data_IF_901139763423
#
_entry.id   IF_901139763423
#
_cell.length_a   1.000
_cell.length_b   1.000
_cell.length_c   1.000
_cell.angle_alpha   90.00
_cell.angle_beta   90.00
_cell.angle_gamma   90.00
#
_symmetry.space_group_name_H-M   'P 1'
#
loop_
_entity.id
_entity.type
_entity.pdbx_description
1 polymer ?
#
# COMPACT_ATOMS: atom_id res chain seq x y z
N UNK A 1 -48.20 15.93 -17.40
CA UNK A 1 -46.67 16.45 -18.14
C UNK A 1 -45.56 16.59 -16.55
N UNK A 2 -46.07 17.55 -16.03
CA UNK A 2 -45.73 18.41 -14.53
C UNK A 2 -45.39 16.84 -13.34
N UNK A 3 -46.58 16.08 -12.81
CA UNK A 3 -46.78 15.42 -12.14
C UNK A 3 -45.69 13.90 -12.87
N UNK A 4 -45.90 13.81 -14.52
CA UNK A 4 -45.13 12.52 -14.44
C UNK A 4 -43.37 12.85 -14.74
N UNK A 5 -43.36 13.95 -14.47
CA UNK A 5 -41.70 14.09 -14.64
C UNK A 5 -41.55 14.09 -13.04
N UNK A 6 -42.08 14.37 -12.57
CA UNK A 6 -41.95 14.15 -10.97
C UNK A 6 -41.45 12.88 -10.59
N UNK A 7 -41.98 11.90 -10.94
CA UNK A 7 -42.59 10.27 -10.50
C UNK A 7 -41.30 9.81 -11.84
N UNK A 8 -40.50 10.36 -12.89
CA UNK A 8 -39.86 9.80 -13.53
C UNK A 8 -37.95 10.29 -12.88
N UNK A 9 -38.45 11.14 -12.11
CA UNK A 9 -37.06 11.70 -11.57
C UNK A 9 -36.92 10.76 -10.17
N UNK A 10 -38.40 10.48 -9.24
CA UNK A 10 -38.21 9.79 -7.65
C UNK A 10 -37.60 8.30 -8.79
N UNK A 11 -38.27 7.68 -9.78
CA UNK A 11 -37.75 6.22 -10.23
C UNK A 11 -36.53 6.46 -10.30
N UNK A 12 -35.63 7.38 -11.42
CA UNK A 12 -34.36 7.63 -11.34
C UNK A 12 -33.48 7.57 -10.48
N UNK A 13 -33.61 8.27 -9.52
CA UNK A 13 -32.49 8.51 -8.23
C UNK A 13 -32.93 7.29 -7.37
N UNK A 14 -33.74 6.54 -6.99
CA UNK A 14 -34.12 5.25 -6.10
C UNK A 14 -33.46 4.35 -7.17
N UNK A 15 -33.54 4.13 -8.23
CA UNK A 15 -32.50 3.26 -9.21
C UNK A 15 -31.15 3.26 -8.68
N UNK A 16 -30.34 4.67 -8.71
CA UNK A 16 -29.22 5.23 -8.60
C UNK A 16 -28.61 4.94 -7.88
N UNK A 17 -29.69 5.29 -6.44
CA UNK A 17 -29.27 5.33 -4.95
C UNK A 17 -29.24 3.01 -5.06
N UNK A 18 -30.09 2.51 -5.39
CA UNK A 18 -30.25 1.37 -5.03
C UNK A 18 -28.50 0.34 -6.00
N UNK A 19 -28.41 0.80 -6.79
CA UNK A 19 -27.24 0.66 -7.93
C UNK A 19 -25.75 0.57 -7.20
N UNK A 20 -26.38 1.89 -6.62
CA UNK A 20 -24.87 2.46 -5.52
C UNK A 20 -24.91 1.72 -4.26
N UNK A 21 -25.69 1.24 -4.03
CA UNK A 21 -25.94 0.02 -2.54
C UNK A 21 -25.39 -1.33 -2.58
N UNK A 22 -25.98 -1.97 -3.92
CA UNK A 22 -25.62 -2.80 -4.04
C UNK A 22 -24.29 -2.81 -5.13
N UNK A 23 -23.21 -1.68 -5.61
CA UNK A 23 -21.66 -1.77 -5.93
C UNK A 23 -21.36 -1.78 -4.33
N UNK A 24 -21.99 -1.19 -3.46
CA UNK A 24 -20.90 -1.31 -2.10
C UNK A 24 -20.54 -2.12 -1.49
N UNK A 25 -22.49 -3.11 -1.72
CA UNK A 25 -22.67 -4.65 -1.48
C UNK A 25 -20.90 -5.83 -1.43
N UNK A 26 -21.02 -5.36 -2.76
CA UNK A 26 -20.36 -6.33 -3.83
C UNK A 26 -18.75 -6.28 -3.38
N UNK A 27 -18.36 -4.89 -3.28
CA UNK A 27 -16.91 -4.45 -3.19
C UNK A 27 -16.64 -4.73 -1.67
N UNK A 28 -17.47 -4.63 -0.92
CA UNK A 28 -17.26 -5.28 0.88
C UNK A 28 -17.26 -6.00 1.03
N UNK A 29 -17.93 -7.33 0.27
CA UNK A 29 -17.78 -8.93 0.02
C UNK A 29 -16.65 -9.59 -0.74
N UNK A 30 -16.42 -8.64 -1.68
CA UNK A 30 -15.10 -8.67 -2.33
C UNK A 30 -13.61 -8.82 -1.55
N UNK A 31 -13.37 -7.34 -0.38
CA UNK A 31 -12.58 -7.48 0.21
C UNK A 31 -12.82 -8.11 2.08
N UNK A 32 -13.89 -8.32 2.26
CA UNK A 32 -14.49 -9.95 3.15
C UNK A 32 -13.56 -10.96 2.43
N UNK A 33 -13.62 -11.32 1.23
CA UNK A 33 -13.24 -12.71 1.05
C UNK A 33 -11.66 -12.47 0.71
N UNK A 34 -11.00 -11.48 -0.07
CA UNK A 34 -9.49 -11.08 0.37
C UNK A 34 -8.98 -11.06 1.48
N UNK A 35 -9.91 -10.72 2.62
CA UNK A 35 -9.55 -10.52 4.00
C UNK A 35 -9.08 -11.75 4.74
N UNK A 36 -10.14 -13.44 4.00
CA UNK A 36 -9.94 -13.96 4.76
C UNK A 36 -9.01 -15.47 3.49
N UNK A 37 -8.55 -14.81 2.87
CA UNK A 37 -7.36 -15.42 2.26
C UNK A 37 -6.36 -14.93 2.86
N UNK A 38 -6.06 -14.15 2.14
CA UNK A 38 -5.22 -13.14 3.18
C UNK A 38 -4.40 -13.84 4.67
N UNK A 39 -5.21 -14.16 5.63
CA UNK A 39 -4.88 -15.06 6.73
C UNK A 39 -4.19 -16.45 6.96
N UNK A 40 -4.25 -17.11 6.14
CA UNK A 40 -3.34 -18.24 5.45
C UNK A 40 -2.10 -17.99 5.59
N UNK A 41 -1.91 -17.15 4.61
CA UNK A 41 -0.59 -16.95 4.33
C UNK A 41 0.37 -16.59 5.11
N UNK A 42 0.23 -15.66 6.23
CA UNK A 42 1.08 -14.83 6.57
C UNK A 42 2.09 -15.66 8.15
N UNK A 43 1.30 -17.44 7.93
CA UNK A 43 1.87 -18.34 8.71
C UNK A 43 3.43 -18.76 8.28
N UNK A 44 3.82 -18.84 6.92
CA UNK A 44 5.03 -19.26 6.51
C UNK A 44 6.06 -18.19 6.72
N UNK A 45 6.33 -17.02 6.49
CA UNK A 45 7.64 -16.27 6.15
C UNK A 45 8.64 -15.80 7.38
N UNK A 46 8.26 -16.63 8.51
CA UNK A 46 8.54 -15.89 9.90
C UNK A 46 10.39 -15.64 10.33
N UNK A 47 11.16 -16.10 9.45
CA UNK A 47 12.49 -16.39 9.78
C UNK A 47 13.97 -15.32 10.32
N UNK A 48 13.29 -14.23 9.15
CA UNK A 48 13.83 -12.46 9.41
C UNK A 48 13.29 -11.77 10.37
N UNK A 49 11.82 -12.21 11.07
CA UNK A 49 11.38 -11.38 11.65
C UNK A 49 11.28 -11.46 13.03
N UNK A 50 12.50 -12.02 13.48
CA UNK A 50 12.63 -12.07 15.08
C UNK A 50 13.34 -10.80 16.12
N UNK A 51 14.15 -10.18 15.01
CA UNK A 51 14.86 -9.87 15.93
C UNK A 51 14.68 -8.50 16.50
N UNK A 52 14.57 -7.27 15.35
CA UNK A 52 13.67 -6.29 15.47
C UNK A 52 12.28 -5.88 16.17
N UNK A 53 11.28 -6.82 15.43
CA UNK A 53 10.04 -7.07 16.51
C UNK A 53 10.27 -7.30 17.90
N UNK A 54 11.57 -7.91 18.42
CA UNK A 54 11.95 -8.54 19.69
C UNK A 54 12.23 -7.22 20.43
N UNK A 55 13.09 -6.39 19.97
CA UNK A 55 13.63 -5.22 20.47
C UNK A 55 12.54 -3.72 20.92
N UNK A 56 11.95 -3.55 19.63
CA UNK A 56 10.60 -2.79 20.56
C UNK A 56 9.64 -3.02 20.91
N UNK A 57 9.26 -4.66 20.89
CA UNK A 57 8.00 -5.06 21.87
C UNK A 57 8.71 -4.93 23.16
N UNK A 58 9.90 -5.14 23.77
CA UNK A 58 10.73 -5.77 24.51
C UNK A 58 10.60 -4.06 25.14
N UNK A 59 11.29 -3.16 24.18
CA UNK A 59 10.91 -1.47 24.70
C UNK A 59 9.66 -1.05 25.20
N UNK A 60 8.30 -1.56 24.04
CA UNK A 60 7.02 -1.60 24.85
C UNK A 60 6.85 -2.04 25.89
N UNK A 61 7.27 -3.45 26.09
CA UNK A 61 6.86 -3.92 27.53
C UNK A 61 7.93 -3.45 28.44
N UNK A 62 8.59 -3.35 28.66
CA UNK A 62 9.60 -2.26 29.57
C UNK A 62 8.65 -1.15 30.55
N UNK A 63 8.21 -0.08 29.50
CA UNK A 63 7.27 0.98 29.34
C UNK A 63 6.48 0.55 30.06
N UNK A 64 5.45 -0.28 29.64
CA UNK A 64 4.19 -0.56 30.02
C UNK A 64 3.60 -1.70 31.21
N UNK A 65 5.24 -2.39 31.39
CA UNK A 65 5.12 -3.39 32.68
C UNK A 65 5.01 -2.78 34.18
N UNK A 66 3.91 -3.34 34.86
CA UNK A 66 3.59 -2.71 36.68
C UNK A 66 2.98 -1.48 36.18
N UNK A 67 1.77 -1.00 35.27
CA UNK A 67 1.13 -0.05 35.35
C UNK A 67 -0.08 -0.60 35.50
N UNK A 68 -1.68 0.37 35.61
CA UNK A 68 -2.42 -0.09 35.74
C UNK A 68 -2.89 0.77 34.48
N UNK A 69 -3.96 0.06 33.59
CA UNK A 69 -4.33 0.62 32.67
C UNK A 69 -6.14 0.95 32.21
N UNK A 70 -5.85 1.89 32.02
CA UNK A 70 -7.69 2.09 31.37
C UNK A 70 -7.67 1.66 30.04
N UNK A 71 -8.98 1.10 29.85
CA UNK A 71 -8.70 0.13 28.13
C UNK A 71 -10.16 0.83 27.36
N UNK A 72 -9.64 1.49 26.28
CA UNK A 72 -10.49 2.08 25.63
C UNK A 72 -10.80 1.39 24.04
N UNK A 73 -11.78 1.14 23.63
CA UNK A 73 -12.10 -0.20 22.18
C UNK A 73 -12.84 0.88 21.54
N UNK A 74 -12.25 0.93 20.21
CA UNK A 74 -12.59 1.41 19.01
C UNK A 74 -13.26 0.67 17.81
N UNK A 75 -13.51 1.07 16.91
CA UNK A 75 -14.21 0.50 15.79
C UNK A 75 -12.64 -0.46 15.14
N UNK A 76 -11.42 0.36 14.90
CA UNK A 76 -10.02 0.02 14.23
C UNK A 76 -8.61 -0.35 15.03
N UNK A 77 -9.12 0.32 16.13
CA UNK A 77 -8.06 -0.02 17.15
C UNK A 77 -8.24 -0.43 18.94
N UNK A 78 -7.17 -0.33 20.02
CA UNK A 78 -7.46 -0.68 21.49
C UNK A 78 -6.85 0.54 21.46
N UNK A 79 -6.83 1.16 22.56
CA UNK A 79 -6.25 1.88 23.69
C UNK A 79 -5.82 2.16 25.24
N UNK A 80 -4.53 1.77 25.70
CA UNK A 80 -4.34 1.16 27.21
C UNK A 80 -3.90 2.54 27.65
N UNK A 81 -3.88 3.37 28.50
CA UNK A 81 -3.94 4.14 29.00
C UNK A 81 -3.76 4.67 30.66
N UNK A 82 -2.45 4.87 30.58
CA UNK A 82 -1.96 4.95 32.39
C UNK A 82 -3.15 5.34 33.21
N UNK A 83 -3.72 4.72 33.91
CA UNK A 83 -4.70 4.75 34.87
C UNK A 83 -4.44 6.28 35.37
N UNK A 84 -2.78 6.71 36.35
CA UNK A 84 -3.12 7.79 36.69
C UNK A 84 -3.50 9.12 35.58
N UNK A 85 -2.48 8.86 34.74
CA UNK A 85 -2.66 9.85 33.93
C UNK A 85 -4.15 10.23 33.08
N UNK A 86 -4.88 9.34 32.86
CA UNK A 86 -6.47 9.37 32.55
C UNK A 86 -7.12 9.98 33.00
N UNK A 87 -6.71 9.67 34.57
CA UNK A 87 -7.93 9.86 35.62
C UNK A 87 -7.50 11.63 35.87
N UNK A 88 -6.17 12.15 35.41
CA UNK A 88 -6.14 13.53 35.41
C UNK A 88 -6.54 14.13 33.71
N UNK A 89 -6.45 13.54 32.85
CA UNK A 89 -6.59 14.35 31.70
C UNK A 89 -8.33 13.85 30.76
N UNK A 90 -8.91 13.24 31.75
CA UNK A 90 -9.91 12.38 31.39
C UNK A 90 -10.95 12.69 29.85
N UNK A 91 -11.42 13.88 30.47
CA UNK A 91 -12.65 14.45 28.98
C UNK A 91 -11.51 14.78 28.26
N UNK A 92 -10.45 15.41 27.83
CA UNK A 92 -8.96 15.65 27.21
C UNK A 92 -9.09 14.37 25.81
N UNK A 93 -8.44 13.08 26.66
CA UNK A 93 -8.48 12.25 26.29
C UNK A 93 -9.58 11.45 25.31
N UNK A 94 -10.62 11.48 25.70
CA UNK A 94 -11.79 11.02 25.44
C UNK A 94 -12.51 11.80 24.00
N UNK A 95 -12.03 13.48 24.20
CA UNK A 95 -12.17 14.09 23.01
C UNK A 95 -11.06 13.56 21.83
N UNK A 96 -9.75 13.17 22.26
CA UNK A 96 -8.99 13.68 21.60
C UNK A 96 -8.54 12.10 20.66
N UNK A 97 -9.30 10.77 21.35
CA UNK A 97 -9.44 9.46 20.82
C UNK A 97 -10.60 9.70 19.55
N UNK A 98 -11.77 10.30 19.99
CA UNK A 98 -12.65 10.64 19.56
C UNK A 98 -12.73 11.02 17.99
N UNK A 99 -11.89 12.00 17.94
CA UNK A 99 -11.23 12.73 16.89
C UNK A 99 -10.40 12.19 16.27
N UNK A 100 -9.39 11.07 16.57
CA UNK A 100 -8.48 10.27 16.57
C UNK A 100 -9.01 9.17 15.33
N UNK A 101 -10.31 8.69 16.11
CA UNK A 101 -10.62 7.44 14.76
C UNK A 101 -11.16 7.73 13.72
N UNK A 102 -11.73 8.93 13.65
CA UNK A 102 -11.92 9.55 12.31
C UNK A 102 -10.65 9.93 11.50
N UNK A 103 -9.94 10.19 11.61
CA UNK A 103 -8.70 10.59 10.53
C UNK A 103 -7.87 9.26 10.55
N UNK A 104 -8.20 8.60 11.81
CA UNK A 104 -7.35 6.89 11.09
C UNK A 104 -8.32 6.49 10.10
N UNK A 105 -9.35 6.21 10.20
CA UNK A 105 -10.26 5.63 8.95
C UNK A 105 -9.94 6.02 7.99
N UNK A 106 -9.71 7.20 7.93
CA UNK A 106 -9.11 8.03 6.55
C UNK A 106 -7.47 7.75 6.17
N UNK A 107 -6.95 7.26 6.84
CA UNK A 107 -5.26 6.83 7.04
C UNK A 107 -5.42 5.66 6.30
N UNK A 108 -6.04 4.75 7.47
CA UNK A 108 -6.43 2.97 6.65
C UNK A 108 -7.07 3.15 5.44
N UNK A 109 -8.22 3.99 5.03
CA UNK A 109 -8.95 4.13 3.45
C UNK A 109 -8.23 4.37 2.44
N UNK A 110 -7.02 5.50 2.67
CA UNK A 110 -6.25 6.28 1.68
C UNK A 110 -5.24 5.16 1.33
N UNK A 111 -4.58 4.24 2.74
CA UNK A 111 -3.18 3.73 2.37
C UNK A 111 -3.48 2.15 1.71
N UNK A 112 -4.80 1.88 2.24
CA UNK A 112 -5.38 0.29 2.26
C UNK A 112 -4.29 -0.27 3.31
N UNK A 113 -3.64 0.29 4.36
CA UNK A 113 -2.63 -0.04 5.23
C UNK A 113 -3.89 -0.71 6.53
N UNK A 114 -3.20 -1.42 7.01
CA UNK A 114 -3.87 -1.83 8.31
C UNK A 114 -2.91 -2.66 9.32
N UNK A 115 -3.45 -2.82 10.75
CA UNK A 115 -2.40 -3.61 11.70
C UNK A 115 -3.04 -5.00 11.40
N UNK A 116 -4.66 -4.80 11.34
CA UNK A 116 -5.15 -6.18 10.69
C UNK A 116 -4.81 -7.31 9.28
N UNK A 117 -4.09 -6.25 8.43
CA UNK A 117 -4.03 -6.61 7.27
C UNK A 117 -2.25 -7.74 7.09
N UNK A 118 -1.34 -6.79 7.91
CA UNK A 118 -0.53 -7.46 8.03
C UNK A 118 0.49 -7.86 8.82
N UNK A 119 -0.44 -7.53 9.65
CA UNK A 119 0.17 -7.99 11.40
C UNK A 119 -1.03 -9.63 12.01
N UNK A 120 -1.95 -9.55 11.52
CA UNK A 120 -2.92 -10.42 12.16
C UNK A 120 -3.78 -9.27 13.26
N UNK A 121 -3.61 -8.40 13.64
CA UNK A 121 -3.89 -8.45 14.84
C UNK A 121 -4.73 -7.00 14.73
N UNK A 122 -5.45 -6.21 15.99
CA UNK A 122 -6.04 -4.65 15.96
C UNK A 122 -4.96 -3.98 16.47
N UNK A 123 -4.96 -3.01 15.75
CA UNK A 123 -3.77 -1.75 16.39
C UNK A 123 -4.07 -1.60 18.14
N UNK A 124 -2.77 -1.96 18.43
CA UNK A 124 -2.90 -1.39 20.21
C UNK A 124 -2.59 -0.25 20.05
N UNK A 125 -2.73 0.92 21.01
CA UNK A 125 -2.26 2.37 21.34
C UNK A 125 -2.35 2.32 22.86
N UNK A 126 -0.55 2.68 23.34
CA UNK A 126 -0.26 2.99 24.35
C UNK A 126 0.14 4.02 25.06
N UNK A 127 -0.72 4.25 26.08
CA UNK A 127 -0.77 6.14 26.21
C UNK A 127 -0.38 6.15 27.86
N UNK A 128 0.94 7.48 27.31
CA UNK A 128 1.96 7.22 28.94
C UNK A 128 1.85 9.10 28.79
N UNK A 129 2.09 9.42 30.40
CA UNK A 129 2.44 10.51 30.48
C UNK A 129 4.56 11.02 30.07
N UNK A 130 4.61 12.26 29.41
CA UNK A 130 5.93 12.24 29.24
C UNK A 130 6.11 13.70 29.87
N UNK A 131 7.35 14.48 30.43
CA UNK A 131 7.69 15.50 31.11
C UNK A 131 8.24 16.74 29.86
N UNK A 132 8.62 15.77 28.42
CA UNK A 132 8.03 16.92 27.17
C UNK A 132 6.56 17.47 26.45
N UNK A 133 6.61 17.25 25.44
CA UNK A 133 5.10 17.92 24.77
C UNK A 133 4.49 16.87 24.22
N UNK A 134 4.97 16.00 23.42
CA UNK A 134 4.59 14.80 22.84
C UNK A 134 5.65 14.15 22.30
N UNK A 135 5.51 12.83 21.40
CA UNK A 135 6.24 11.83 21.32
C UNK A 135 5.67 10.45 21.11
N UNK A 136 6.23 9.60 20.48
CA UNK A 136 6.27 8.03 20.07
C UNK A 136 7.26 7.73 19.97
N UNK A 137 6.64 6.12 19.77
CA UNK A 137 7.18 5.75 18.88
C UNK A 137 6.30 4.21 18.32
N UNK A 138 6.20 3.99 17.09
CA UNK A 138 5.00 2.95 16.07
C UNK A 138 5.61 1.61 15.66
N UNK A 139 5.20 0.68 16.27
CA UNK A 139 5.56 -0.40 15.36
C UNK A 139 5.01 -1.90 15.38
N UNK A 140 4.73 -2.23 14.16
CA UNK A 140 4.08 -3.75 13.87
C UNK A 140 2.86 -3.99 14.52
N UNK A 141 2.28 -3.30 14.83
CA UNK A 141 0.40 -3.22 15.32
C UNK A 141 0.40 -2.17 16.27
N UNK A 142 1.52 -2.01 17.41
CA UNK A 142 1.33 -1.59 18.35
C UNK A 142 2.30 0.04 18.58
N UNK A 143 1.15 0.85 19.16
CA UNK A 143 1.86 2.48 19.00
C UNK A 143 1.96 2.84 20.75
N UNK A 144 3.40 3.22 20.84
CA UNK A 144 3.21 4.57 22.13
C UNK A 144 3.15 5.62 21.88
N UNK A 145 2.15 6.27 22.71
CA UNK A 145 2.00 7.82 22.61
C UNK A 145 1.89 8.15 23.80
N UNK A 146 3.28 8.99 24.13
CA UNK A 146 3.85 9.92 24.96
C UNK A 146 2.91 11.53 25.01
N UNK A 147 2.19 11.72 25.78
CA UNK A 147 1.51 12.87 25.69
C UNK A 147 1.98 13.94 27.49
N UNK A 148 2.40 15.18 26.84
CA UNK A 148 2.41 16.28 28.36
C UNK A 148 1.27 16.07 29.66
N UNK A 149 1.49 15.91 30.87
CA UNK A 149 0.45 16.38 31.78
C UNK A 149 0.57 17.50 32.32
N UNK A 150 -0.63 18.92 31.93
CA UNK A 150 -1.85 18.28 31.32
C UNK A 150 -1.70 17.99 29.93
N UNK A 151 -2.63 17.25 29.72
CA UNK A 151 -2.91 16.93 27.85
C UNK A 151 -2.99 18.60 27.57
N UNK A 152 -2.59 18.84 26.40
CA UNK A 152 -2.90 19.96 25.76
C UNK A 152 -1.61 21.16 26.40
N UNK A 153 -0.62 21.04 26.97
CA UNK A 153 0.46 21.96 27.29
C UNK A 153 0.80 22.90 26.39
N UNK A 154 0.65 24.40 27.41
CA UNK A 154 0.07 25.23 26.21
C UNK A 154 1.52 25.76 25.96
N UNK A 155 2.60 25.68 25.66
CA UNK A 155 4.23 25.80 25.16
C UNK A 155 4.50 24.99 23.83
N UNK A 156 3.42 24.11 24.03
CA UNK A 156 3.27 22.83 22.83
C UNK A 156 2.51 23.07 21.88
N UNK A 157 1.72 24.12 22.18
CA UNK A 157 0.21 24.29 21.00
C UNK A 157 1.02 25.28 19.64
N UNK A 158 0.91 25.08 18.41
CA UNK A 158 1.37 25.45 17.48
C UNK A 158 0.36 26.32 16.79
N UNK A 159 0.44 28.07 16.84
CA UNK A 159 -0.20 28.68 16.09
C UNK A 159 -0.68 27.83 14.61
N UNK A 160 -1.81 28.45 13.99
CA UNK A 160 -1.91 28.20 12.63
C UNK A 160 -2.94 27.03 12.58
N UNK A 161 -3.59 26.33 13.74
CA UNK A 161 -4.70 25.18 13.66
C UNK A 161 -6.03 25.88 13.09
N UNK A 162 -6.41 25.28 12.23
CA UNK A 162 -7.80 25.22 11.27
C UNK A 162 -8.63 24.13 12.21
N UNK A 163 -10.20 24.02 11.71
CA UNK A 163 -10.76 22.51 12.22
C UNK A 163 -11.15 22.60 13.20
N UNK A 164 -11.32 21.23 13.56
CA UNK A 164 -11.60 20.62 14.93
C UNK A 164 -10.88 20.52 16.09
N UNK A 165 -9.24 20.96 15.91
CA UNK A 165 -8.33 20.64 16.30
C UNK A 165 -7.83 22.23 17.15
N UNK A 166 -8.01 22.84 16.52
CA UNK A 166 -7.18 24.04 16.29
C UNK A 166 -6.03 24.37 16.59
N UNK A 167 -5.51 24.94 17.58
CA UNK A 167 -4.00 24.57 18.14
C UNK A 167 -3.77 23.21 18.40
N UNK A 168 -4.37 22.15 18.73
CA UNK A 168 -4.09 21.03 19.50
C UNK A 168 -3.26 19.86 18.32
N UNK A 169 -3.53 20.71 17.15
CA UNK A 169 -3.18 19.52 16.00
C UNK A 169 -1.85 18.81 16.18
N UNK A 170 -0.75 19.11 16.93
CA UNK A 170 0.74 18.87 16.89
C UNK A 170 0.43 17.50 17.39
N UNK A 171 -0.53 16.86 18.64
CA UNK A 171 -0.55 15.52 19.50
C UNK A 171 -1.19 14.87 18.41
N UNK A 172 -1.95 15.35 17.60
CA UNK A 172 -2.76 14.57 16.54
C UNK A 172 -1.42 14.28 15.29
N UNK A 173 -0.54 15.27 15.20
CA UNK A 173 0.04 14.71 14.24
C UNK A 173 1.23 13.58 14.51
N UNK A 174 1.81 13.76 15.87
CA UNK A 174 2.35 12.60 16.15
C UNK A 174 1.98 11.36 16.65
N UNK A 175 0.24 11.25 17.01
CA UNK A 175 -0.75 10.16 17.14
C UNK A 175 -0.55 9.44 15.63
N UNK A 176 -0.55 10.66 14.17
CA UNK A 176 -0.99 9.71 13.33
C UNK A 176 0.71 9.41 12.58
N UNK A 177 1.36 10.19 12.68
CA UNK A 177 3.14 9.99 12.13
C UNK A 177 2.78 8.34 12.96
N UNK A 178 3.35 8.16 14.36
CA UNK A 178 3.76 7.09 15.22
C UNK A 178 2.46 5.79 14.66
N UNK A 179 1.12 5.95 14.45
CA UNK A 179 0.71 5.25 13.76
C UNK A 179 0.50 4.73 12.12
N UNK A 180 0.87 5.23 11.83
CA UNK A 180 1.60 4.93 10.32
C UNK A 180 2.64 4.18 10.02
N UNK A 181 3.66 3.66 10.90
CA UNK A 181 4.92 2.86 11.32
C UNK A 181 3.95 1.60 11.81
N UNK A 182 3.02 1.78 12.66
CA UNK A 182 2.43 0.59 13.02
C UNK A 182 1.33 -0.12 12.02
N UNK A 183 1.47 0.42 11.03
CA UNK A 183 0.35 -0.15 10.20
C UNK A 183 0.92 -0.57 8.94
N UNK A 184 1.77 0.14 8.50
CA UNK A 184 3.04 -0.02 7.37
C UNK A 184 3.30 -1.29 7.03
N UNK A 185 3.12 -2.14 5.50
CA UNK A 185 3.93 -3.39 5.35
C UNK A 185 5.21 -3.11 6.25
N UNK A 186 5.48 -4.35 6.44
CA UNK A 186 6.59 -4.94 7.21
C UNK A 186 8.28 -4.57 6.92
N UNK A 187 7.63 -5.06 5.52
CA UNK A 187 9.11 -4.27 4.25
C UNK A 187 9.40 -2.85 4.44
N UNK A 188 8.31 -1.71 4.27
CA UNK A 188 8.42 -0.54 4.48
C UNK A 188 8.67 -0.08 6.09
N UNK A 189 8.23 -0.82 6.95
CA UNK A 189 9.25 -0.23 8.51
C UNK A 189 10.53 -0.92 8.18
N UNK A 190 10.78 -1.42 7.54
CA UNK A 190 12.04 -1.90 7.90
C UNK A 190 13.11 -0.94 7.32
N UNK A 191 12.38 0.19 6.14
CA UNK A 191 13.67 1.23 5.22
C UNK A 191 13.32 1.97 5.94
N UNK A 192 14.42 2.47 7.24
CA UNK A 192 14.21 3.88 7.67
C UNK A 192 13.08 5.17 6.93
N UNK A 193 14.29 5.54 5.65
CA UNK A 193 13.49 6.76 5.27
C UNK A 193 11.97 6.80 4.49
N UNK A 194 12.00 5.29 4.05
CA UNK A 194 10.49 5.26 3.74
C UNK A 194 9.54 5.10 4.66
N UNK A 195 10.06 4.52 6.21
CA UNK A 195 8.79 4.07 7.35
C UNK A 195 9.07 6.06 7.66
N UNK A 196 9.95 6.60 8.05
CA UNK A 196 9.43 8.48 8.38
C UNK A 196 8.78 8.72 7.74
N UNK A 197 9.44 8.63 6.18
CA UNK A 197 8.86 9.55 5.11
C UNK A 197 7.09 9.70 5.01
N UNK A 198 6.71 8.52 4.79
CA UNK A 198 5.39 8.17 5.03
C UNK A 198 4.83 8.47 6.04
N UNK A 199 5.11 8.12 7.37
CA UNK A 199 4.98 8.39 8.38
C UNK A 199 4.56 10.10 8.73
N UNK A 200 5.52 11.02 7.90
CA UNK A 200 5.53 12.26 8.13
C UNK A 200 4.42 12.58 6.46
N UNK A 201 4.90 12.42 5.64
CA UNK A 201 3.82 12.71 4.81
C UNK A 201 1.96 12.32 4.91
N UNK A 202 1.99 11.47 5.44
CA UNK A 202 0.50 10.94 5.91
C UNK A 202 0.02 11.49 7.20
N UNK A 203 1.04 11.89 8.04
CA UNK A 203 0.73 13.10 9.21
C UNK A 203 -0.19 14.21 8.40
N UNK A 204 0.91 14.85 8.02
CA UNK A 204 0.26 16.13 7.45
C UNK A 204 -0.86 16.08 6.45
N UNK A 205 -0.86 15.07 5.37
CA UNK A 205 -1.79 15.37 4.73
C UNK A 205 -3.44 14.60 5.23
N UNK A 206 -3.42 13.84 6.59
CA UNK A 206 -4.23 13.47 6.91
C UNK A 206 -5.05 14.41 7.40
N UNK A 207 -4.53 15.71 8.54
CA UNK A 207 -4.59 16.69 9.16
C UNK A 207 -5.53 17.88 8.18
N UNK A 208 -4.24 18.00 6.53
CA UNK A 208 -5.11 18.98 5.71
C UNK A 208 -5.88 18.28 4.86
N UNK A 209 -6.48 17.35 5.09
CA UNK A 209 -7.91 16.91 4.30
C UNK A 209 -8.83 16.55 5.49
N UNK A 210 -8.68 16.84 6.85
CA UNK A 210 -9.36 16.76 7.85
C UNK A 210 -9.63 18.46 8.19
N UNK A 211 -9.14 19.49 7.26
CA UNK A 211 -8.99 21.04 7.48
C UNK A 211 -8.30 21.31 9.08
N UNK A 212 -7.43 20.19 9.82
CA UNK A 212 -7.16 20.93 11.11
C UNK A 212 -5.82 21.89 10.67
N UNK A 213 -5.11 21.49 9.22
CA UNK A 213 -4.26 22.68 9.33
C UNK A 213 -4.26 22.61 7.37
N UNK A 214 -4.09 24.00 7.01
CA UNK A 214 -4.60 23.82 5.03
C UNK A 214 -3.21 23.35 4.77
N UNK A 215 -2.99 22.59 3.23
CA UNK A 215 -2.06 22.12 2.30
C UNK A 215 -0.91 23.13 2.54
N UNK A 216 -0.85 24.24 2.09
CA UNK A 216 0.13 25.19 2.43
C UNK A 216 1.16 25.16 3.80
N UNK A 217 0.53 24.63 4.71
CA UNK A 217 0.90 24.80 6.11
C UNK A 217 1.71 22.93 6.10
N UNK A 218 1.06 22.59 5.67
CA UNK A 218 1.47 20.97 5.39
C UNK A 218 2.80 21.11 4.78
N UNK A 219 2.84 21.90 3.65
CA UNK A 219 3.50 21.72 2.63
C UNK A 219 5.18 21.63 3.14
N UNK A 220 4.79 23.50 3.96
CA UNK A 220 5.52 24.19 4.45
C UNK A 220 6.26 23.71 5.89
N UNK A 221 5.52 22.77 6.21
CA UNK A 221 6.36 22.10 7.55
C UNK A 221 7.15 20.96 7.17
N UNK A 222 6.29 20.21 6.40
CA UNK A 222 7.38 19.47 5.98
C UNK A 222 8.33 19.82 5.15
N UNK A 223 8.32 21.06 4.26
CA UNK A 223 9.83 21.83 3.74
C UNK A 223 10.94 22.22 4.72
N UNK A 224 10.09 23.28 5.88
CA UNK A 224 11.00 23.51 6.77
C UNK A 224 11.28 22.52 7.84
N UNK A 225 11.47 21.30 8.16
CA UNK A 225 11.58 20.22 8.82
C UNK A 225 11.75 21.28 10.28
N UNK A 226 12.30 19.74 10.89
CA UNK A 226 12.65 20.28 12.75
C UNK A 226 14.41 20.65 11.84
N UNK A 227 14.65 21.11 13.18
CA UNK A 227 16.08 21.58 13.69
C UNK A 227 17.46 20.59 13.31
N UNK A 228 17.57 20.58 11.80
CA UNK A 228 18.65 19.60 11.09
C UNK A 228 18.07 18.56 10.01
N UNK A 229 16.75 18.94 9.65
CA UNK A 229 15.74 17.93 8.52
C UNK A 229 15.15 18.68 7.37
N UNK A 230 16.05 19.81 6.80
CA UNK A 230 14.84 20.52 6.34
C UNK A 230 15.61 20.39 5.10
N UNK A 231 15.23 20.79 3.77
CA UNK A 231 14.91 20.60 2.10
C UNK A 231 16.72 21.49 1.91
N UNK A 232 16.87 22.55 2.99
CA UNK A 232 17.78 23.43 2.23
C UNK A 232 19.05 22.72 2.80
N UNK A 233 19.10 21.89 3.50
CA UNK A 233 20.19 21.74 4.21
C UNK A 233 21.14 20.24 3.89
N UNK A 234 19.83 19.83 3.31
CA UNK A 234 19.84 18.56 2.46
C UNK A 234 20.76 18.60 1.71
N UNK A 235 19.55 19.92 0.78
CA UNK A 235 20.87 19.93 -0.66
C UNK A 235 21.71 20.30 -0.42
N UNK A 236 22.20 21.58 0.68
CA UNK A 236 23.55 21.97 0.53
C UNK A 236 24.37 20.58 1.24
N UNK A 237 23.84 19.88 1.61
CA UNK A 237 25.14 18.66 2.29
C UNK A 237 24.95 17.49 1.03
N UNK A 238 24.92 17.95 0.13
CA UNK A 238 24.55 17.20 -1.12
C UNK A 238 24.22 15.73 -1.04
N UNK A 239 22.73 16.16 -0.71
CA UNK A 239 21.75 14.85 -0.96
C UNK A 239 21.75 13.77 0.83
N UNK A 240 22.90 14.48 1.39
CA UNK A 240 22.88 12.94 2.50
C UNK A 240 22.09 13.81 3.83
N UNK A 241 22.08 13.32 4.41
CA UNK A 241 20.71 13.44 5.86
C UNK A 241 22.16 14.49 6.76
N UNK A 242 21.81 15.03 7.45
CA UNK A 242 22.55 15.71 8.74
C UNK A 242 22.44 15.68 9.78
N UNK A 243 20.99 14.70 10.08
CA UNK A 243 20.75 14.16 11.25
C UNK A 243 22.21 13.65 12.32
N UNK A 244 22.04 14.62 13.32
CA UNK A 244 22.87 13.80 14.55
C UNK A 244 22.78 12.92 15.54
N UNK A 245 23.99 12.15 15.11
CA UNK A 245 23.80 10.64 16.06
C UNK A 245 24.46 11.10 16.98
N UNK A 246 24.84 10.71 18.00
CA UNK A 246 25.29 10.62 19.36
C UNK A 246 26.35 9.36 19.34
N UNK A 247 27.58 9.86 19.47
CA UNK A 247 28.79 8.76 19.29
C UNK A 247 29.21 8.49 20.61
N UNK A 248 28.71 8.82 21.61
CA UNK A 248 28.64 8.80 22.52
C UNK A 248 30.00 9.98 24.11
N UNK A 249 29.97 10.82 22.88
CA UNK A 249 30.76 12.22 23.51
C UNK A 249 30.74 13.28 22.79
N UNK A 250 30.08 13.16 21.64
CA UNK A 250 29.15 14.95 20.79
C UNK A 250 28.08 14.05 19.75
N UNK A 251 27.87 15.08 19.57
CA UNK A 251 26.54 14.86 18.57
C UNK A 251 27.23 15.60 17.53
N UNK A 252 27.23 14.06 16.15
CA UNK A 252 28.14 14.67 15.44
C UNK A 252 26.79 14.38 13.48
N UNK A 253 27.00 15.05 12.90
CA UNK A 253 26.14 14.36 12.00
C UNK A 253 26.30 13.37 11.12
N UNK A 254 25.71 12.61 11.27
CA UNK A 254 25.31 11.55 10.19
C UNK A 254 24.86 11.26 8.62
N UNK A 255 26.17 11.62 7.61
CA UNK A 255 26.36 11.81 6.67
C UNK A 255 25.99 10.64 6.21
N UNK A 256 24.54 9.72 6.13
CA UNK A 256 24.48 9.23 5.23
C UNK A 256 23.48 9.27 4.00
N UNK A 257 23.39 8.54 3.26
CA UNK A 257 22.71 8.61 1.98
C UNK A 257 21.11 7.85 2.62
N UNK A 258 19.91 9.02 1.92
CA UNK A 258 18.62 8.87 2.06
C UNK A 258 18.42 8.04 2.71
N UNK A 259 18.48 6.68 2.02
CA UNK A 259 17.93 5.28 2.11
C UNK A 259 18.76 4.68 3.26
N UNK A 260 19.70 4.91 3.63
CA UNK A 260 20.62 4.59 5.09
C UNK A 260 19.87 5.44 6.27
N UNK A 261 19.19 6.49 6.02
CA UNK A 261 18.63 7.15 6.87
C UNK A 261 17.58 7.44 7.25
N UNK A 262 17.31 7.72 8.49
CA UNK A 262 15.62 8.35 8.91
C UNK A 262 15.43 9.28 8.02
N UNK A 263 15.89 10.34 7.04
CA UNK A 263 15.11 11.10 6.91
C UNK A 263 13.70 11.65 6.47
N UNK A 264 13.36 11.86 7.49
CA UNK A 264 11.52 12.08 8.06
C UNK A 264 11.24 13.19 6.87
N UNK A 265 11.48 14.57 6.88
CA UNK A 265 10.68 15.97 6.86
C UNK A 265 11.38 15.88 5.25
N UNK A 266 12.78 15.40 4.43
CA UNK A 266 13.62 15.28 3.29
C UNK A 266 12.39 14.16 2.55
N UNK A 267 12.35 12.93 2.99
CA UNK A 267 11.36 12.00 2.23
C UNK A 267 10.09 12.59 2.05
N UNK A 268 9.50 13.05 3.24
CA UNK A 268 7.87 13.92 2.96
C UNK A 268 7.65 14.75 1.95
N UNK A 269 9.09 15.86 2.14
CA UNK A 269 8.79 16.69 0.94
C UNK A 269 9.27 16.08 -0.42
N UNK A 270 9.87 15.02 -0.42
CA UNK A 270 10.16 14.45 -2.17
C UNK A 270 8.57 13.64 -2.15
N UNK A 271 7.82 13.18 -1.21
CA UNK A 271 6.51 12.29 -1.13
C UNK A 271 5.50 13.92 -1.94
N UNK A 272 5.72 14.79 -1.64
CA UNK A 272 4.88 16.51 -2.00
C UNK A 272 5.31 16.99 -2.96
N UNK A 273 6.41 16.99 -3.47
CA UNK A 273 6.95 17.40 -4.80
C UNK A 273 6.23 16.10 -5.55
N UNK A 274 6.23 14.87 -5.51
CA UNK A 274 5.69 13.90 -6.39
C UNK A 274 4.30 14.08 -6.80
N UNK A 275 3.69 14.68 -5.69
CA UNK A 275 2.22 15.33 -5.67
C UNK A 275 1.99 16.09 -6.49
N UNK A 276 2.88 17.44 -5.88
CA UNK A 276 2.55 18.75 -6.47
C UNK A 276 2.70 18.98 -7.71
N UNK A 277 4.35 18.46 -8.19
CA UNK A 277 4.93 19.07 -9.06
C UNK A 277 5.05 17.77 -10.42
N UNK A 278 4.78 16.57 -10.02
CA UNK A 278 4.88 15.38 -10.82
C UNK A 278 3.40 15.01 -11.44
N UNK A 279 2.44 15.19 -10.50
CA UNK A 279 1.24 14.37 -10.35
C UNK A 279 1.08 13.37 -10.32
N UNK A 280 1.99 12.45 -9.67
CA UNK A 280 1.61 11.62 -8.75
C UNK A 280 0.06 11.10 -7.85
N UNK A 281 -0.39 9.84 -8.50
CA UNK A 281 -1.30 9.40 -8.06
C UNK A 281 -1.56 8.30 -7.11
N UNK A 282 -1.60 9.11 -5.96
CA UNK A 282 -1.46 8.49 -4.73
C UNK A 282 -2.42 6.88 -4.72
N UNK A 283 -3.52 7.20 -5.11
CA UNK A 283 -4.64 6.38 -4.85
C UNK A 283 -3.88 4.85 -5.95
N UNK A 284 -3.72 5.35 -7.25
CA UNK A 284 -2.84 4.11 -7.73
C UNK A 284 -1.46 3.76 -7.24
N UNK A 285 -0.84 4.37 -6.73
CA UNK A 285 0.28 3.91 -5.76
C UNK A 285 0.04 2.84 -4.57
N UNK A 286 -0.99 3.05 -4.18
CA UNK A 286 -1.94 2.04 -3.22
C UNK A 286 -2.15 1.43 -3.51
N UNK A 287 -3.40 1.20 -4.74
CA UNK A 287 -3.96 -0.08 -5.38
C UNK A 287 -2.82 -0.99 -5.99
N UNK A 288 -2.01 -0.60 -6.72
CA UNK A 288 -0.44 -1.41 -6.88
C UNK A 288 0.31 -1.76 -5.92
N UNK A 289 0.14 -1.50 -4.65
CA UNK A 289 1.17 -2.06 -3.54
C UNK A 289 0.10 -3.19 -3.19
N UNK A 290 -1.01 -2.81 -3.17
CA UNK A 290 -1.66 -3.56 -2.53
C UNK A 290 -2.21 -4.96 -3.67
N UNK A 291 -1.69 -4.53 -4.77
CA UNK A 291 -2.30 -5.87 -5.39
C UNK A 291 -0.91 -6.54 -6.44
N UNK A 292 0.00 -6.57 -5.75
CA UNK A 292 1.57 -6.81 -6.10
C UNK A 292 1.83 -6.88 -4.34
N UNK A 293 1.13 -7.31 -3.21
CA UNK A 293 1.92 -7.21 -2.18
C UNK A 293 3.32 -8.46 -1.73
N UNK A 294 2.75 -9.38 -2.88
CA UNK A 294 3.75 -10.43 -2.76
C UNK A 294 4.78 -9.90 -3.44
N UNK A 295 5.07 -8.99 -4.15
CA UNK A 295 6.28 -8.44 -5.08
C UNK A 295 7.04 -7.68 -4.16
N UNK A 296 6.55 -7.02 -3.07
CA UNK A 296 7.16 -6.38 -2.37
C UNK A 296 7.91 -7.71 -1.24
N UNK A 297 6.86 -8.32 -0.85
CA UNK A 297 7.59 -9.55 0.25
C UNK A 297 8.98 -10.09 -0.40
N UNK A 298 8.76 -10.49 -1.51
CA UNK A 298 10.38 -11.02 -2.80
C UNK A 298 11.28 -9.83 -2.50
N UNK A 299 10.56 -8.48 -2.71
CA UNK A 299 11.77 -7.60 -2.75
C UNK A 299 12.61 -7.42 -1.44
N UNK A 300 11.63 -7.85 0.15
CA UNK A 300 12.00 -7.63 1.15
C UNK A 300 13.05 -8.79 1.10
N UNK A 301 12.46 -9.76 1.15
CA UNK A 301 14.10 -11.18 1.02
C UNK A 301 15.08 -10.69 0.13
N UNK A 302 15.22 -10.29 -1.30
CA UNK A 302 16.42 -9.99 -1.55
C UNK A 302 17.29 -8.47 -1.27
N UNK A 303 16.46 -8.05 -0.61
CA UNK A 303 17.11 -7.14 0.48
C UNK A 303 16.68 -5.56 0.49
N UNK A 304 17.09 -4.44 1.19
CA UNK A 304 17.04 -3.51 1.35
C UNK A 304 16.69 -2.62 -0.38
N UNK A 305 17.75 -2.63 -1.36
CA UNK A 305 18.16 -2.07 -2.15
C UNK A 305 16.99 -2.73 -3.08
N UNK A 306 16.45 -3.74 -2.80
CA UNK A 306 15.52 -4.12 -3.92
C UNK A 306 13.84 -3.49 -3.34
N UNK A 307 13.75 -3.10 -2.21
CA UNK A 307 12.40 -2.65 -1.40
C UNK A 307 12.63 -1.15 -2.05
N UNK A 308 13.39 -0.44 -2.30
CA UNK A 308 13.95 0.87 -2.55
C UNK A 308 13.66 0.83 -3.93
N UNK A 309 13.91 0.05 -4.50
CA UNK A 309 13.67 0.15 -6.13
C UNK A 309 12.07 -0.25 -6.74
N UNK A 310 11.63 -1.58 -5.72
CA UNK A 310 9.92 -1.54 -5.79
C UNK A 310 9.26 -0.65 -5.80
N UNK A 311 9.71 0.24 -4.07
CA UNK A 311 8.58 1.27 -4.31
C UNK A 311 8.63 2.39 -5.15
N UNK A 312 9.96 2.79 -5.94
CA UNK A 312 10.44 4.10 -6.99
C UNK A 312 9.74 3.38 -7.90
N UNK A 313 9.74 2.26 -8.44
CA UNK A 313 9.05 1.38 -9.54
C UNK A 313 7.28 2.10 -9.62
N UNK A 314 6.91 1.88 -8.58
CA UNK A 314 5.73 2.09 -7.75
C UNK A 314 5.14 3.28 -7.98
N UNK A 315 6.24 4.49 -7.80
CA UNK A 315 5.67 5.44 -8.61
C UNK A 315 5.98 6.24 -9.36
N UNK A 316 7.12 5.24 -10.29
CA UNK A 316 6.57 5.74 -11.87
C UNK A 316 5.52 5.07 -12.51
N UNK A 317 5.03 4.24 -12.18
CA UNK A 317 3.97 3.31 -12.53
C UNK A 317 2.65 3.78 -12.43
N UNK A 318 2.95 4.68 -11.55
CA UNK A 318 1.77 5.42 -10.60
C UNK A 318 1.78 7.01 -11.57
N UNK A 319 2.89 7.45 -12.17
CA UNK A 319 2.44 7.91 -12.57
C UNK A 319 2.37 8.31 -14.36
N UNK A 320 2.26 7.26 -14.52
CA UNK A 320 2.03 6.30 -15.98
C UNK A 320 3.23 5.93 -16.99
N UNK A 321 4.25 6.11 -16.18
CA UNK A 321 6.04 5.51 -16.55
C UNK A 321 5.67 4.11 -16.29
N UNK A 322 7.20 3.92 -17.28
CA UNK A 322 7.48 2.51 -17.36
C UNK A 322 8.84 2.11 -17.50
N UNK A 323 9.78 1.63 -16.79
CA UNK A 323 11.28 1.24 -16.89
C UNK A 323 11.71 1.84 -18.43
N UNK A 324 12.71 2.61 -17.95
CA UNK A 324 13.51 3.22 -19.13
C UNK A 324 12.56 4.88 -19.48
N UNK A 325 11.44 5.21 -19.05
CA UNK A 325 11.25 6.40 -18.79
C UNK A 325 12.14 7.54 -18.53
N UNK A 326 13.15 7.54 -18.52
CA UNK A 326 13.46 8.69 -17.57
C UNK A 326 13.00 9.90 -17.34
N UNK A 327 12.30 10.24 -16.03
CA UNK A 327 12.44 11.16 -15.61
C UNK A 327 13.36 11.71 -14.77
N UNK A 328 13.83 13.14 -14.96
CA UNK A 328 14.92 13.61 -14.03
C UNK A 328 14.49 13.91 -12.64
N UNK A 329 13.11 13.48 -12.37
CA UNK A 329 12.52 13.64 -11.01
C UNK A 329 13.20 12.10 -10.41
N UNK A 330 13.87 11.11 -10.97
CA UNK A 330 14.08 9.61 -10.28
C UNK A 330 15.38 9.23 -10.93
N UNK A 331 15.93 10.40 -10.84
CA UNK A 331 17.74 10.62 -11.40
C UNK A 331 18.61 11.16 -10.42
N UNK A 332 19.73 10.02 -9.95
CA UNK A 332 20.64 10.59 -8.68
C UNK A 332 21.35 11.69 -9.15
N UNK A 333 21.96 12.56 -8.88
CA UNK A 333 22.84 13.67 -9.54
C UNK A 333 23.70 14.56 -9.66
N UNK A 334 23.70 13.76 -7.89
CA UNK A 334 24.80 14.84 -7.40
C UNK A 334 24.62 16.19 -7.14
N UNK A 335 25.74 17.14 -6.67
CA UNK A 335 25.74 18.65 -6.39
C UNK A 335 24.63 19.92 -7.49
N UNK A 336 24.31 19.22 -8.51
CA UNK A 336 23.80 20.08 -9.69
C UNK A 336 22.40 19.59 -10.38
N UNK A 337 22.00 18.47 -9.85
CA UNK A 337 20.54 17.68 -10.75
C UNK A 337 19.62 17.84 -10.01
N UNK A 338 18.60 17.52 -10.47
CA UNK A 338 17.15 17.87 -9.86
C UNK A 338 16.24 16.48 -8.90
N UNK A 339 16.98 15.64 -9.20
CA UNK A 339 16.37 14.10 -8.92
C UNK A 339 17.29 13.52 -7.76
N UNK A 340 16.35 12.65 -7.66
CA UNK A 340 16.26 11.83 -6.40
C UNK A 340 17.29 10.97 -5.79
N UNK A 341 17.82 11.21 -4.06
CA UNK A 341 19.06 10.39 -3.97
C UNK A 341 19.09 8.71 -4.63
N UNK A 342 17.74 8.02 -5.14
CA UNK A 342 17.43 7.42 -5.30
C UNK A 342 18.48 6.35 -7.17
N UNK A 343 19.39 5.73 -6.86
CA UNK A 343 19.93 5.57 -8.25
C UNK A 343 19.41 4.62 -9.31
N UNK A 344 19.32 5.10 -10.23
CA UNK A 344 18.66 3.81 -11.33
C UNK A 344 17.22 3.46 -11.39
N UNK A 345 16.52 3.96 -11.62
CA UNK A 345 15.51 3.23 -12.16
C UNK A 345 15.48 2.23 -12.97
N UNK A 346 15.49 1.27 -13.00
CA UNK A 346 15.55 0.06 -14.10
C UNK A 346 14.71 -1.28 -13.63
N UNK A 347 14.40 -2.03 -14.56
CA UNK A 347 14.02 -3.50 -14.58
C UNK A 347 15.41 -4.72 -13.68
N UNK A 348 15.71 -5.42 -12.85
CA UNK A 348 16.23 -5.58 -12.04
C UNK A 348 16.18 -7.23 -12.39
N UNK A 349 15.71 -7.92 -13.24
CA UNK A 349 14.86 -8.59 -13.88
C UNK A 349 14.70 -10.05 -13.11
N UNK A 350 14.06 -9.70 -11.82
CA UNK A 350 13.10 -10.45 -10.93
C UNK A 350 11.67 -10.66 -10.89
N UNK A 351 11.04 -9.05 -11.41
CA UNK A 351 9.25 -9.47 -11.28
C UNK A 351 8.60 -10.63 -12.10
N UNK A 352 7.70 -11.08 -11.84
CA UNK A 352 7.41 -11.77 -12.38
C UNK A 352 7.20 -11.63 -14.12
N UNK A 353 6.89 -12.60 -15.05
CA UNK A 353 6.75 -12.49 -15.68
C UNK A 353 5.85 -13.61 -16.70
N UNK A 354 4.68 -13.13 -16.90
CA UNK A 354 3.24 -13.76 -17.65
C UNK A 354 3.36 -14.27 -18.72
N UNK A 355 3.64 -16.12 -19.21
CA UNK A 355 3.31 -16.17 -20.56
C UNK A 355 2.56 -17.38 -21.16
N UNK A 356 0.95 -17.12 -21.36
CA UNK A 356 0.34 -18.21 -21.61
C UNK A 356 0.42 -19.29 -22.59
N UNK A 357 0.47 -20.42 -22.73
CA UNK A 357 0.41 -20.98 -23.83
C UNK A 357 -1.13 -22.20 -23.80
N UNK A 358 -1.35 -22.17 -25.00
CA UNK A 358 -2.23 -23.17 -25.33
C UNK A 358 -2.07 -24.61 -26.05
N UNK A 359 -2.51 -25.84 -25.66
CA UNK A 359 -2.17 -26.68 -26.61
C UNK A 359 -3.69 -27.45 -26.47
N UNK A 360 -3.58 -28.56 -27.58
CA UNK A 360 -4.46 -29.80 -27.74
C UNK A 360 -4.02 -30.93 -27.65
N UNK A 361 -4.83 -32.46 -27.09
CA UNK A 361 -4.21 -33.24 -27.35
C UNK A 361 -4.88 -33.97 -28.33
N UNK A 362 -5.71 -33.27 -28.88
CA UNK A 362 -6.25 -33.75 -29.97
C UNK A 362 -7.33 -32.32 -30.94
N UNK A 363 -6.60 -32.44 -32.02
CA UNK A 363 -7.13 -31.10 -33.19
C UNK A 363 -8.99 -31.58 -33.92
N UNK A 364 -9.33 -32.25 -33.49
CA UNK A 364 -10.30 -33.24 -33.97
C UNK A 364 -11.27 -32.81 -32.17
N UNK A 365 -12.70 -32.31 -32.11
CA UNK A 365 -13.57 -31.85 -31.13
C UNK A 365 -14.34 -33.35 -30.88
N UNK A 366 -14.32 -33.74 -29.60
CA UNK A 366 -15.25 -34.86 -29.50
C UNK A 366 -16.41 -34.90 -30.08
N UNK A 367 -16.87 -36.39 -29.53
CA UNK A 367 -17.82 -36.38 -30.40
C UNK A 367 -19.08 -35.22 -30.07
N UNK A 368 -19.46 -34.85 -29.13
CA UNK A 368 -20.47 -33.96 -28.49
C UNK A 368 -19.98 -32.25 -28.88
N UNK A 369 -18.78 -32.13 -29.52
CA UNK A 369 -18.30 -30.73 -30.27
C UNK A 369 -17.40 -30.07 -29.32
N UNK A 370 -17.27 -30.38 -28.34
CA UNK A 370 -16.20 -30.08 -27.06
C UNK A 370 -14.92 -30.65 -27.95
N UNK A 371 -13.94 -28.51 -27.51
CA UNK A 371 -12.41 -28.85 -27.83
C UNK A 371 -12.07 -28.95 -26.13
N UNK A 372 -10.79 -30.28 -25.97
CA UNK A 372 -10.07 -29.93 -24.68
C UNK A 372 -8.72 -29.38 -25.13
N UNK A 373 -8.64 -28.40 -24.58
CA UNK A 373 -7.58 -27.90 -24.22
C UNK A 373 -6.89 -27.85 -23.29
N UNK A 374 -5.35 -28.10 -23.16
CA UNK A 374 -4.32 -28.01 -22.04
C UNK A 374 -4.08 -26.41 -22.09
N UNK A 375 -4.46 -25.39 -20.98
CA UNK A 375 -3.99 -24.10 -21.02
C UNK A 375 -2.50 -23.80 -19.60
N UNK A 376 -1.59 -23.62 -20.46
CA UNK A 376 -0.63 -23.27 -18.96
C UNK A 376 -0.23 -21.94 -19.08
N UNK A 377 -0.31 -21.66 -18.22
CA UNK A 377 0.41 -19.94 -17.24
C UNK A 377 2.03 -20.41 -17.07
N UNK A 378 2.69 -19.88 -17.28
CA UNK A 378 3.84 -19.86 -17.51
C UNK A 378 4.62 -18.83 -16.61
N UNK A 379 5.49 -18.63 -15.50
CA UNK A 379 5.34 -17.33 -14.54
C UNK A 379 7.58 -17.53 -15.48
N UNK A 380 7.58 -17.05 -15.84
CA UNK A 380 9.18 -17.08 -16.41
C UNK A 380 10.07 -16.15 -15.37
N UNK A 381 9.64 -15.30 -14.27
CA UNK A 381 9.95 -14.62 -13.51
C UNK A 381 10.28 -14.95 -11.86
N UNK A 382 10.71 -14.18 -11.29
CA UNK A 382 11.10 -14.91 -9.78
C UNK A 382 9.95 -14.70 -8.77
N UNK A 383 9.00 -13.85 -9.03
CA UNK A 383 7.68 -13.52 -8.26
C UNK A 383 7.09 -14.79 -7.93
N UNK A 384 6.76 -15.13 -6.88
CA UNK A 384 5.29 -15.85 -6.82
C UNK A 384 4.21 -14.79 -6.89
N UNK A 385 3.25 -15.34 -8.25
CA UNK A 385 1.98 -14.13 -8.11
C UNK A 385 0.79 -14.71 -7.32
N UNK A 386 -0.65 -14.40 -7.21
CA UNK A 386 -1.78 -14.83 -6.53
C UNK A 386 -2.80 -13.91 -6.90
N UNK A 387 -3.66 -14.51 -7.51
CA UNK A 387 -5.16 -13.90 -7.61
C UNK A 387 -4.84 -13.53 -9.03
N UNK A 388 -4.21 -14.56 -9.71
CA UNK A 388 -3.66 -13.66 -11.31
C UNK A 388 -5.19 -13.99 -12.25
N UNK A 389 -5.73 -13.18 -12.54
CA UNK A 389 -6.76 -13.41 -13.61
C UNK A 389 -6.39 -14.14 -14.97
N UNK A 390 -7.35 -15.00 -15.49
CA UNK A 390 -7.37 -15.75 -16.37
C UNK A 390 -8.70 -15.81 -17.15
N UNK A 391 -9.05 -15.37 -18.65
CA UNK A 391 -9.50 -14.87 -19.52
C UNK A 391 -10.12 -16.22 -20.12
N UNK A 392 -11.07 -16.60 -20.96
CA UNK A 392 -10.96 -17.32 -22.35
C UNK A 392 -11.87 -16.58 -23.69
N UNK A 393 -11.71 -16.68 -24.35
CA UNK A 393 -12.14 -16.16 -25.27
C UNK A 393 -12.66 -16.55 -26.81
N UNK A 394 -14.02 -17.46 -27.44
CA UNK A 394 -13.85 -17.85 -28.48
C UNK A 394 -14.47 -16.23 -29.95
N UNK A 395 -13.41 -16.16 -30.63
CA UNK A 395 -12.81 -14.64 -30.80
C UNK A 395 -13.35 -13.52 -30.00
N UNK A 396 -14.11 -12.26 -29.90
CA UNK A 396 -14.34 -11.77 -29.33
C UNK A 396 -15.34 -11.73 -27.78
N UNK A 397 -16.16 -12.85 -27.63
CA UNK A 397 -16.82 -12.98 -26.80
C UNK A 397 -15.98 -14.06 -25.49
N UNK A 398 -16.21 -13.63 -24.13
CA UNK A 398 -15.72 -13.66 -23.06
C UNK A 398 -16.17 -15.54 -22.84
N UNK A 399 -15.60 -16.60 -22.47
CA UNK A 399 -15.82 -17.38 -22.09
C UNK A 399 -16.33 -17.81 -20.86
N UNK A 400 -16.96 -17.48 -19.64
CA UNK A 400 -17.43 -18.04 -18.57
C UNK A 400 -17.05 -19.04 -17.68
N UNK A 401 -16.44 -19.69 -16.53
CA UNK A 401 -16.06 -18.16 -15.72
C UNK A 401 -14.97 -17.82 -16.40
N UNK A 402 -14.38 -16.38 -15.36
CA UNK A 402 -13.23 -15.81 -15.06
C UNK A 402 -12.79 -16.87 -14.58
N UNK A 403 -11.02 -17.24 -14.00
CA UNK A 403 -10.26 -18.09 -13.29
C UNK A 403 -9.45 -16.98 -12.84
N UNK A 404 -9.04 -17.29 -11.14
CA UNK A 404 -8.11 -16.70 -10.06
C UNK A 404 -7.30 -18.16 -9.88
N UNK A 405 -5.78 -17.27 -10.16
CA UNK A 405 -4.70 -18.76 -9.82
C UNK A 405 -3.67 -18.05 -9.62
N UNK A 406 -3.07 -19.12 -8.64
CA UNK A 406 -1.54 -18.54 -8.48
C UNK A 406 -0.57 -19.51 -8.94
N UNK A 407 0.49 -18.53 -9.20
CA UNK A 407 1.56 -19.25 -10.87
C UNK A 407 2.92 -19.04 -9.75
N UNK A 408 3.46 -19.81 -9.24
CA UNK A 408 4.61 -19.50 -8.31
C UNK A 408 5.59 -18.99 -9.70
N UNK A 409 6.82 -18.41 -8.92
CA UNK A 409 7.73 -17.64 -9.86
C UNK A 409 8.64 -19.30 -10.05
N UNK A 410 9.19 -18.49 -11.62
CA UNK A 410 9.67 -19.73 -12.16
C UNK A 410 9.51 -20.97 -12.61
N UNK A 411 7.75 -21.02 -12.62
CA UNK A 411 6.86 -22.03 -12.40
C UNK A 411 5.63 -22.21 -13.46
N UNK A 412 4.83 -23.10 -13.23
CA UNK A 412 3.94 -23.29 -14.33
C UNK A 412 2.53 -23.56 -13.50
N UNK A 413 1.55 -23.30 -14.04
CA UNK A 413 0.22 -22.97 -13.43
C UNK A 413 -0.66 -23.89 -14.64
N UNK A 414 -0.89 -25.17 -14.85
CA UNK A 414 -1.93 -25.96 -16.00
C UNK A 414 -3.27 -26.77 -15.28
N UNK A 415 -3.77 -25.77 -16.27
CA UNK A 415 -5.47 -26.51 -16.31
C UNK A 415 -5.91 -27.06 -17.63
N UNK A 416 -6.90 -28.02 -17.40
CA UNK A 416 -7.51 -28.60 -18.88
C UNK A 416 -9.30 -27.81 -18.42
N UNK A 417 -9.17 -27.24 -20.19
CA UNK A 417 -10.35 -26.47 -19.73
C UNK A 417 -10.88 -26.95 -21.50
N UNK A 418 -12.61 -27.17 -21.29
CA UNK A 418 -13.53 -27.93 -22.55
C UNK A 418 -14.28 -26.59 -22.96
N UNK A 419 -14.04 -26.39 -24.25
CA UNK A 419 -14.85 -25.39 -24.94
C UNK A 419 -16.28 -26.00 -26.05
N UNK A 420 -17.14 -25.91 -25.89
CA UNK A 420 -17.93 -25.89 -27.34
C UNK A 420 -17.49 -25.45 -28.55
N UNK A 421 -17.44 -26.25 -29.64
CA UNK A 421 -16.82 -25.67 -30.86
C UNK A 421 -17.70 -26.53 -31.92
N UNK A 422 -18.70 -26.39 -32.27
CA UNK A 422 -19.76 -26.86 -33.44
C UNK A 422 -19.19 -27.12 -34.76
N UNK A 423 -18.25 -25.52 -35.17
CA UNK A 423 -17.46 -25.31 -36.34
C UNK A 423 -16.69 -24.90 -36.55
N UNK A 424 -15.60 -24.84 -35.77
CA UNK A 424 -14.10 -24.49 -35.36
C UNK A 424 -14.33 -23.30 -34.57
N UNK A 425 -13.16 -23.33 -33.56
CA UNK A 425 -13.20 -22.05 -32.45
C UNK A 425 -11.88 -21.41 -32.40
N UNK A 426 -11.89 -20.36 -32.29
CA UNK A 426 -10.42 -19.26 -31.99
C UNK A 426 -10.23 -18.92 -30.54
N UNK A 427 -10.43 -19.97 -30.02
CA UNK A 427 -9.86 -19.18 -28.69
C UNK A 427 -8.59 -18.87 -28.24
N UNK A 428 -9.12 -17.42 -28.00
CA UNK A 428 -7.72 -16.46 -27.33
C UNK A 428 -7.77 -17.14 -25.88
N UNK A 429 -6.67 -16.92 -25.12
CA UNK A 429 -6.65 -17.01 -23.50
C UNK A 429 -5.57 -15.59 -23.38
N UNK A 430 -6.53 -14.28 -22.19
CA UNK A 430 -5.57 -13.55 -21.85
C UNK A 430 -5.23 -13.56 -20.23
N UNK A 431 -4.27 -13.59 -20.04
CA UNK A 431 -3.67 -13.44 -18.44
C UNK A 431 -3.54 -12.38 -18.05
N UNK A 432 -3.99 -12.02 -16.56
CA UNK A 432 -4.01 -10.23 -16.07
C UNK A 432 -4.28 -8.94 -17.13
N UNK A 433 -5.37 -9.72 -17.49
CA UNK A 433 -6.23 -8.55 -18.77
C UNK A 433 -5.71 -7.24 -18.55
N UNK A 434 -6.68 -7.22 -17.08
CA UNK A 434 -6.58 -5.40 -16.45
C UNK A 434 -5.34 -5.36 -16.11
N UNK A 435 -4.02 -5.91 -15.94
CA UNK A 435 -2.60 -5.42 -15.78
C UNK A 435 -2.92 -4.89 -14.17
N UNK A 436 -3.25 -5.59 -13.12
CA UNK A 436 -3.13 -5.73 -12.03
C UNK A 436 -2.12 -6.36 -11.25
N UNK A 437 -1.21 -6.97 -11.77
CA UNK A 437 -0.05 -7.36 -11.44
C UNK A 437 1.37 -6.23 -12.24
N UNK A 438 2.56 -6.38 -11.54
CA UNK A 438 3.49 -6.12 -12.16
C UNK A 438 3.90 -6.74 -12.39
N UNK A 439 5.07 -6.84 -13.67
CA UNK A 439 5.33 -7.78 -14.82
C UNK A 439 6.67 -7.50 -15.33
N UNK A 440 7.69 -7.76 -15.85
CA UNK A 440 8.24 -7.38 -16.81
C UNK A 440 7.84 -7.05 -17.89
N UNK A 441 7.08 -7.79 -18.44
CA UNK A 441 6.82 -7.65 -19.53
C UNK A 441 5.02 -8.19 -19.81
N UNK A 442 4.09 -7.39 -19.99
CA UNK A 442 2.70 -7.29 -20.38
C UNK A 442 2.07 -7.55 -21.30
N UNK A 443 3.22 -7.71 -22.81
CA UNK A 443 2.86 -7.47 -24.48
C UNK A 443 2.93 -9.25 -24.82
N UNK A 444 3.41 -9.72 -23.60
CA UNK A 444 3.35 -11.60 -24.00
C UNK A 444 1.93 -12.02 -23.37
N UNK A 445 1.31 -11.34 -22.46
CA UNK A 445 0.11 -12.17 -21.62
C UNK A 445 -1.32 -12.64 -22.54
N UNK A 446 -0.45 -13.15 -23.84
CA UNK A 446 -2.08 -13.49 -24.73
C UNK A 446 -1.76 -14.71 -24.81
N UNK A 447 -2.49 -15.96 -25.42
CA UNK A 447 -2.16 -17.23 -25.97
C UNK A 447 -3.45 -17.43 -27.28
N UNK A 448 -3.16 -17.85 -27.99
CA UNK A 448 -4.20 -18.45 -28.88
C UNK A 448 -4.23 -19.47 -29.77
N UNK A 449 -5.01 -20.39 -29.90
CA UNK A 449 -5.49 -21.76 -30.78
C UNK A 449 -6.81 -21.70 -31.53
N UNK A 450 -6.24 -22.07 -32.57
CA UNK A 450 -6.93 -21.71 -33.81
C UNK A 450 -8.03 -23.37 -34.25
N UNK A 451 -8.65 -24.06 -33.78
CA UNK A 451 -8.93 -25.05 -34.15
C UNK A 451 -9.86 -25.27 -35.89
N UNK A 452 -9.59 -26.08 -36.59
CA UNK A 452 -9.53 -26.10 -38.13
C UNK A 452 -11.03 -26.30 -38.38
N UNK A 453 -11.86 -25.97 -39.52
CA UNK A 453 -13.14 -26.29 -39.49
C UNK A 453 -13.17 -27.06 -40.03
N UNK A 454 -13.99 -28.29 -39.06
CA UNK A 454 -14.15 -29.44 -39.81
C UNK A 454 -15.67 -29.42 -40.62
N UNK A 455 -14.94 -29.68 -41.77
CA UNK A 455 -15.79 -30.31 -42.69
C UNK A 455 -16.38 -31.68 -42.96
N UNK A 456 -17.62 -31.89 -42.14
CA UNK A 456 -17.79 -33.23 -42.12
C UNK A 456 -18.64 -34.21 -43.66
N UNK A 457 -18.25 -33.45 -44.52
CA UNK A 457 -18.76 -33.95 -45.90
C UNK A 457 -17.67 -34.76 -46.35
N UNK A 458 -16.22 -34.59 -46.20
CA UNK A 458 -15.24 -35.59 -46.44
C UNK A 458 -15.27 -36.92 -46.56
N UNK A 459 -16.15 -37.63 -45.32
CA UNK A 459 -15.63 -39.01 -45.07
C UNK A 459 -16.84 -39.65 -45.81
N UNK A 460 -17.91 -39.75 -46.61
CA UNK A 460 -18.50 -40.11 -47.16
C UNK A 460 -18.03 -40.86 -48.03
N UNK A 461 -16.33 -40.77 -48.63
CA UNK A 461 -15.98 -41.72 -50.59
C UNK A 461 -14.63 -42.64 -48.98
N UNK A 462 -14.95 -43.76 -48.58
CA UNK A 462 -14.11 -45.06 -48.48
C UNK A 462 -14.87 -46.13 -48.38
#
# INVERSE_FOLDING_TARGET
MKKDFIVLIGVLVLVLSLTFVLSLEKQVLKEKNVYLQEKEIIKENSYVEEIDFKEFKNFIENQVSNRVWVDLSYARFNVHIDQDYYNSNTPDIDNFFDLFEERFEVLEITTGWSAEKFYNKKLDIYVIETTGCYGGGGDFGDVLLRFSNPLYKSNCLKSGGLGGLGNKWPYMGVAMHETTHAINPFEISNRLWLREGFGKYNEYNILSLYGDISQSTADFLIFQGDSGYNWEDYVNNDYRDTHVVWNGTDWVPDYKEIQESEGYDITAWMFSMLRGDYGLNWQNFYDLMSNNYETLQKAGELGDYYVDMYIIDLFGRSLGLNFGDIQEVFRYDGPSGPGWGVRQWVDLGWYADLVPSLSSSSMVPLSDGTVELTAVVHNIGDVDLEDVSVRFYNGEIMIEPEYFIGVSGRGDYIMDVAFACDSGCNIRMVVDEDNLKIESNNLNNEAFFISPVWNQNNNNNF
#
